data_IF_348163077744
#
_entry.id   IF_348163077744
#
_cell.length_a   1.000
_cell.length_b   1.000
_cell.length_c   1.000
_cell.angle_alpha   90.00
_cell.angle_beta   90.00
_cell.angle_gamma   90.00
#
_symmetry.space_group_name_H-M   'P 1'
#
loop_
_entity.id
_entity.type
_entity.pdbx_description
1 polymer ?
#
# COMPACT_ATOMS: atom_id res chain seq x y z
N UNK A 1 -2.04 -12.54 19.47
CA UNK A 1 -2.57 -12.54 18.09
C UNK A 1 -1.23 -13.31 16.98
N UNK A 2 -2.06 -14.28 16.02
CA UNK A 2 -1.16 -15.64 15.25
C UNK A 2 -0.68 -15.14 14.32
N UNK A 3 0.99 -14.89 14.26
CA UNK A 3 1.62 -15.08 13.17
C UNK A 3 2.17 -16.50 13.19
N UNK A 4 1.53 -17.23 11.81
CA UNK A 4 2.11 -18.02 11.82
C UNK A 4 2.27 -17.95 9.95
N UNK A 5 4.01 -17.87 10.18
CA UNK A 5 4.94 -18.49 8.80
C UNK A 5 5.19 -20.04 9.44
N UNK A 6 4.35 -20.54 7.91
CA UNK A 6 4.48 -22.57 7.62
C UNK A 6 5.22 -22.05 6.60
N UNK A 7 6.72 -22.71 6.32
CA UNK A 7 7.37 -22.92 5.37
C UNK A 7 7.73 -24.40 5.59
N UNK A 8 7.48 -25.38 5.33
CA UNK A 8 7.93 -26.55 5.47
C UNK A 8 7.96 -27.40 4.43
N UNK A 9 8.67 -27.51 3.32
CA UNK A 9 9.64 -28.68 3.48
C UNK A 9 10.80 -29.01 2.49
N UNK A 10 11.90 -29.73 3.18
CA UNK A 10 12.77 -30.10 2.10
C UNK A 10 14.44 -29.31 2.48
N UNK A 11 15.12 -29.19 3.18
CA UNK A 11 16.48 -29.26 2.99
C UNK A 11 17.02 -30.76 3.59
N UNK A 12 17.46 -31.75 3.01
CA UNK A 12 18.64 -32.77 3.78
C UNK A 12 18.92 -32.22 4.92
N UNK A 13 19.92 -32.68 5.53
CA UNK A 13 20.71 -32.51 6.72
C UNK A 13 22.09 -32.87 6.30
N UNK A 14 22.70 -31.35 5.97
CA UNK A 14 23.96 -31.12 5.81
C UNK A 14 24.73 -30.54 7.02
N UNK A 15 25.19 -31.91 7.47
CA UNK A 15 26.00 -31.40 8.74
C UNK A 15 27.21 -30.73 8.66
N UNK A 16 26.96 -29.70 8.98
CA UNK A 16 28.11 -28.70 8.43
C UNK A 16 28.76 -28.60 10.15
N UNK A 17 29.48 -28.74 10.48
CA UNK A 17 30.67 -28.29 11.65
C UNK A 17 30.46 -27.06 12.27
N UNK A 18 29.92 -26.81 13.72
CA UNK A 18 29.69 -25.30 13.73
C UNK A 18 31.38 -24.67 14.34
N UNK A 19 31.53 -23.82 13.28
CA UNK A 19 32.90 -23.63 13.93
C UNK A 19 32.34 -22.56 15.02
N UNK A 20 32.65 -22.04 15.95
CA UNK A 20 32.33 -21.28 16.94
C UNK A 20 32.65 -19.31 16.47
N UNK A 21 31.23 -19.40 15.53
CA UNK A 21 31.04 -17.91 15.51
C UNK A 21 29.82 -17.51 17.03
N UNK A 22 29.73 -16.65 17.23
CA UNK A 22 28.78 -16.00 17.74
C UNK A 22 27.75 -15.48 17.16
N UNK A 23 26.34 -16.18 17.00
CA UNK A 23 25.32 -16.05 16.32
C UNK A 23 24.96 -14.92 16.26
N UNK A 24 24.65 -13.92 15.70
CA UNK A 24 24.46 -12.26 16.26
C UNK A 24 22.80 -12.57 16.16
N UNK A 25 22.82 -11.54 17.23
CA UNK A 25 21.19 -11.44 17.68
C UNK A 25 20.84 -11.39 16.84
N UNK A 26 19.36 -11.70 16.71
CA UNK A 26 18.02 -11.26 16.06
C UNK A 26 18.01 -9.90 15.81
N UNK A 27 17.96 -8.48 14.92
CA UNK A 27 17.20 -7.60 14.87
C UNK A 27 15.32 -7.61 15.17
N UNK A 28 15.56 -6.73 16.02
CA UNK A 28 14.63 -6.32 16.58
C UNK A 28 13.39 -5.36 15.36
N UNK A 29 12.02 -5.42 15.59
CA UNK A 29 11.18 -4.97 14.77
C UNK A 29 11.65 -3.66 14.35
N UNK A 30 11.79 -2.69 15.42
CA UNK A 30 12.47 -1.42 15.11
C UNK A 30 13.64 -1.30 14.43
N UNK A 31 14.07 -2.36 14.84
CA UNK A 31 15.34 -1.93 14.18
C UNK A 31 15.46 -2.45 12.66
N UNK A 32 14.84 -3.26 12.33
CA UNK A 32 14.47 -3.78 11.12
C UNK A 32 13.71 -2.22 10.26
N UNK A 33 13.11 -1.57 10.87
CA UNK A 33 11.85 -0.43 10.03
C UNK A 33 13.19 0.47 10.09
N UNK A 34 13.69 1.11 11.31
CA UNK A 34 15.04 1.97 11.26
C UNK A 34 15.93 1.96 10.12
N UNK A 35 16.15 0.71 10.18
CA UNK A 35 17.19 0.65 8.89
C UNK A 35 17.02 0.11 7.26
N UNK A 36 15.70 -0.22 7.54
CA UNK A 36 14.94 -0.99 6.17
C UNK A 36 15.54 -0.06 5.04
N UNK A 37 15.42 1.00 4.89
CA UNK A 37 15.63 1.68 3.48
C UNK A 37 17.36 1.86 3.07
N UNK A 38 17.82 2.19 4.28
CA UNK A 38 19.07 2.68 5.06
C UNK A 38 20.36 1.98 4.14
N UNK A 39 19.77 0.66 4.41
CA UNK A 39 21.41 -0.22 4.66
C UNK A 39 20.99 -1.47 4.49
N UNK A 40 19.59 -2.22 5.10
CA UNK A 40 19.13 -4.09 5.09
C UNK A 40 18.70 -4.22 3.71
N UNK A 41 17.76 -3.45 3.02
CA UNK A 41 17.29 -3.49 1.60
C UNK A 41 18.26 -4.29 0.36
N UNK A 42 19.38 -2.87 0.54
CA UNK A 42 20.20 -2.64 -0.77
C UNK A 42 20.94 -3.87 0.07
N UNK A 43 21.57 -4.33 1.05
CA UNK A 43 22.46 -5.48 1.70
C UNK A 43 21.58 -6.56 1.49
N UNK A 44 20.90 -6.54 1.62
CA UNK A 44 19.53 -7.84 1.05
C UNK A 44 19.62 -9.00 -0.43
N UNK A 45 19.72 -7.49 -0.86
CA UNK A 45 19.84 -7.51 -2.34
C UNK A 45 20.76 -8.50 -3.10
N UNK A 46 22.27 -7.29 -2.41
CA UNK A 46 23.52 -7.80 -3.21
C UNK A 46 24.02 -9.49 -2.39
N UNK A 47 23.74 -9.43 -0.95
CA UNK A 47 23.80 -10.82 -0.20
C UNK A 47 23.14 -11.57 -1.17
N UNK A 48 22.15 -11.79 -1.56
CA UNK A 48 22.13 -13.02 -2.18
C UNK A 48 21.59 -12.42 -4.00
N UNK A 49 22.11 -11.99 -4.18
CA UNK A 49 22.25 -11.29 -6.21
C UNK A 49 20.55 -11.38 -6.49
N UNK A 50 19.87 -10.85 -5.97
CA UNK A 50 18.49 -10.55 -6.21
C UNK A 50 18.29 -9.05 -7.09
N UNK A 51 17.62 -9.02 -8.07
CA UNK A 51 17.23 -7.98 -8.85
C UNK A 51 16.01 -7.53 -8.72
N UNK A 52 15.72 -6.55 -7.86
CA UNK A 52 14.13 -5.88 -7.49
C UNK A 52 12.93 -6.47 -8.47
N UNK A 53 13.59 -6.03 -10.29
CA UNK A 53 12.48 -6.45 -10.84
C UNK A 53 12.27 -8.42 -10.88
N UNK A 54 12.76 -9.13 -10.75
CA UNK A 54 12.79 -10.22 -10.53
C UNK A 54 12.22 -10.37 -9.72
N UNK A 55 12.11 -9.97 -8.57
CA UNK A 55 11.28 -10.17 -6.99
C UNK A 55 9.90 -9.58 -7.56
N UNK A 56 9.57 -8.81 -7.99
CA UNK A 56 8.32 -8.36 -8.52
C UNK A 56 7.50 -9.11 -9.37
N UNK A 57 7.96 -10.23 -10.52
CA UNK A 57 7.95 -10.87 -11.29
C UNK A 57 7.60 -12.41 -10.84
N UNK A 58 8.52 -12.44 -9.61
CA UNK A 58 8.35 -14.09 -8.77
C UNK A 58 7.11 -13.69 -8.07
N UNK A 59 7.24 -12.82 -7.14
CA UNK A 59 5.86 -12.29 -6.73
C UNK A 59 4.60 -12.31 -6.96
N UNK A 60 4.63 -11.73 -7.83
CA UNK A 60 3.12 -11.81 -9.28
C UNK A 60 2.90 -13.49 -9.66
N UNK A 61 4.16 -14.27 -10.00
CA UNK A 61 3.75 -15.80 -10.28
C UNK A 61 3.18 -16.07 -9.38
N UNK A 62 3.91 -16.35 -7.74
CA UNK A 62 3.24 -16.68 -6.85
C UNK A 62 1.74 -16.70 -6.43
N UNK A 63 1.31 -15.37 -6.63
CA UNK A 63 -0.21 -15.25 -6.15
C UNK A 63 -0.75 -15.06 -7.50
N UNK A 64 -0.22 -15.89 -8.48
CA UNK A 64 -1.11 -16.24 -9.52
C UNK A 64 -1.46 -17.64 -9.76
N UNK A 65 0.04 -18.30 -9.42
CA UNK A 65 -0.50 -19.81 -8.91
C UNK A 65 -1.24 -20.13 -7.77
N UNK A 66 -1.25 -19.13 -6.52
CA UNK A 66 -1.90 -18.94 -5.43
C UNK A 66 -3.50 -19.14 -6.04
N UNK A 67 -4.04 -18.07 -6.54
CA UNK A 67 -5.18 -17.66 -6.81
C UNK A 67 -5.74 -18.89 -7.86
N UNK A 68 -4.77 -19.60 -9.05
CA UNK A 68 -5.20 -20.28 -9.58
C UNK A 68 -5.43 -21.74 -8.89
N UNK A 69 -4.65 -22.08 -7.61
CA UNK A 69 -5.12 -23.37 -6.64
C UNK A 69 -6.48 -22.80 -5.77
N UNK A 70 -6.27 -21.92 -5.10
CA UNK A 70 -7.58 -21.23 -4.17
C UNK A 70 -7.61 -19.64 -4.30
N UNK A 71 -8.37 -19.46 -5.07
CA UNK A 71 -8.68 -18.41 -4.54
C UNK A 71 -9.16 -17.58 -3.80
N UNK A 72 -10.07 -18.28 -2.93
CA UNK A 72 -10.58 -17.91 -1.46
C UNK A 72 -9.84 -17.55 -0.38
N UNK A 73 -8.95 -18.78 -0.48
CA UNK A 73 -7.66 -18.77 0.79
C UNK A 73 -6.84 -17.59 0.67
N UNK A 74 -6.56 -17.36 -0.63
CA UNK A 74 -5.85 -15.61 -1.29
C UNK A 74 -6.41 -14.79 -0.58
N UNK A 75 -8.14 -14.14 -0.92
CA UNK A 75 -8.93 -13.23 -0.92
C UNK A 75 -8.73 -13.19 0.52
N UNK A 76 -9.29 -14.43 1.03
CA UNK A 76 -9.48 -14.12 2.62
C UNK A 76 -7.70 -13.13 3.65
N UNK A 77 -6.61 -13.38 2.67
CA UNK A 77 -5.79 -12.49 3.75
C UNK A 77 -5.82 -10.64 3.09
N UNK A 78 -6.78 -10.73 2.00
CA UNK A 78 -6.28 -9.35 0.91
C UNK A 78 -8.06 -8.85 2.10
N UNK A 79 -8.58 -9.40 2.74
CA UNK A 79 -9.97 -8.60 3.07
C UNK A 79 -9.75 -7.15 3.75
N UNK A 80 -10.72 -6.90 2.99
CA UNK A 80 -11.47 -4.91 3.54
C UNK A 80 -11.57 -4.76 4.59
N UNK A 81 -10.84 -3.54 5.26
CA UNK A 81 -11.42 -3.21 6.59
C UNK A 81 -13.21 -2.80 6.67
N UNK A 82 -13.75 -3.45 7.99
CA UNK A 82 -15.14 -3.23 8.19
C UNK A 82 -15.45 -1.73 7.78
N UNK A 83 -16.80 -1.86 6.83
CA UNK A 83 -17.34 -0.40 6.77
C UNK A 83 -16.64 0.39 5.90
N UNK A 84 -15.73 -0.12 5.29
CA UNK A 84 -14.94 0.54 3.83
C UNK A 84 -15.78 0.58 2.93
N UNK A 85 -16.29 -0.68 2.53
CA UNK A 85 -16.67 -1.37 1.30
C UNK A 85 -18.11 -0.62 1.11
N UNK A 86 -18.90 -0.36 2.22
CA UNK A 86 -20.13 0.46 2.01
C UNK A 86 -20.15 2.00 1.98
N UNK A 87 -18.84 2.45 2.31
CA UNK A 87 -18.17 4.02 2.25
C UNK A 87 -17.65 4.18 0.81
N UNK A 88 -17.31 3.12 0.20
CA UNK A 88 -16.62 3.28 -1.04
C UNK A 88 -17.83 3.54 -2.03
N UNK A 89 -18.90 2.37 -1.94
CA UNK A 89 -19.97 2.15 -2.47
C UNK A 89 -21.16 3.21 -2.39
N UNK A 90 -21.06 4.06 -1.68
CA UNK A 90 -21.64 5.00 -1.19
C UNK A 90 -20.90 6.14 -1.64
N UNK A 91 -20.15 6.75 -1.59
CA UNK A 91 -18.98 7.62 -2.07
C UNK A 91 -19.73 8.51 -3.10
N UNK A 92 -20.11 9.46 -3.01
CA UNK A 92 -20.88 10.69 -3.87
C UNK A 92 -19.43 11.46 -4.85
N UNK A 93 -18.49 11.36 -4.22
CA UNK A 93 -17.18 11.76 -5.26
C UNK A 93 -16.30 10.60 -6.02
N UNK A 94 -15.59 11.01 -6.71
CA UNK A 94 -14.93 9.29 -7.67
C UNK A 94 -13.87 9.56 -6.71
N UNK A 95 -13.67 7.76 -6.94
CA UNK A 95 -12.47 7.41 -5.77
C UNK A 95 -11.39 6.54 -6.49
N UNK A 96 -10.22 6.49 -6.54
CA UNK A 96 -9.42 6.30 -7.22
C UNK A 96 -8.03 5.41 -6.00
N UNK A 97 -7.86 4.44 -6.66
CA UNK A 97 -6.65 3.51 -5.98
C UNK A 97 -5.52 3.58 -6.40
N UNK A 98 -4.62 4.08 -5.94
CA UNK A 98 -3.30 4.26 -6.16
C UNK A 98 -2.00 3.19 -5.22
N UNK A 99 -1.70 2.41 -6.32
CA UNK A 99 -0.80 0.93 -5.46
C UNK A 99 0.53 0.30 -6.10
N UNK A 100 1.40 0.19 -5.77
CA UNK A 100 2.27 -0.60 -6.34
C UNK A 100 1.99 -2.13 -6.74
N UNK A 101 0.44 -2.70 -6.06
CA UNK A 101 0.57 -3.71 -6.61
C UNK A 101 -0.30 -4.24 -7.86
N UNK A 102 -0.73 -5.03 -8.71
CA UNK A 102 -0.59 -6.16 -9.51
C UNK A 102 -2.33 -5.33 -10.12
N UNK A 103 -2.57 -4.58 -11.11
CA UNK A 103 -4.33 -4.19 -11.55
C UNK A 103 -5.21 -5.05 -11.22
N UNK A 104 -4.64 -6.57 -11.64
CA UNK A 104 -5.53 -8.09 -11.88
C UNK A 104 -5.74 -7.91 -10.30
N UNK A 105 -5.00 -8.12 -9.21
CA UNK A 105 -4.86 -8.44 -8.01
C UNK A 105 -5.98 -7.51 -7.22
N UNK A 106 -6.16 -6.32 -7.51
CA UNK A 106 -6.77 -4.69 -7.10
C UNK A 106 -7.84 -5.78 -7.62
N UNK A 107 -8.32 -5.83 -9.24
CA UNK A 107 -9.46 -6.04 -9.36
C UNK A 107 -10.40 -7.44 -8.64
N UNK A 108 -9.25 -8.06 -9.02
CA UNK A 108 -9.99 -9.57 -7.96
C UNK A 108 -10.52 -9.29 -6.73
N UNK A 109 -9.48 -7.84 -5.48
CA UNK A 109 -10.00 -8.31 -4.29
C UNK A 109 -11.42 -6.99 -4.28
N UNK A 110 -11.77 -6.27 -5.03
CA UNK A 110 -12.12 -4.65 -5.28
C UNK A 110 -13.90 -5.65 -5.60
N UNK A 111 -13.77 -6.77 -6.64
CA UNK A 111 -14.79 -7.82 -6.74
C UNK A 111 -15.09 -8.47 -5.67
N UNK A 112 -14.54 -9.30 -4.77
CA UNK A 112 -15.00 -9.75 -4.35
C UNK A 112 -15.60 -9.03 -2.86
N UNK A 113 -14.73 -8.19 -2.58
CA UNK A 113 -15.48 -7.38 -1.56
C UNK A 113 -16.43 -6.66 -1.89
N UNK A 114 -17.22 -7.13 -2.76
CA UNK A 114 -18.82 -6.30 -3.76
C UNK A 114 -18.35 -4.84 -3.80
N UNK A 115 -17.34 -4.74 -4.30
CA UNK A 115 -17.17 -3.08 -4.54
C UNK A 115 -17.88 -3.09 -5.89
N UNK A 116 -18.20 -1.93 -5.87
CA UNK A 116 -19.19 -1.60 -7.64
C UNK A 116 -18.46 -1.21 -9.03
N UNK A 117 -18.57 -1.86 -9.90
CA UNK A 117 -17.68 -1.43 -11.24
C UNK A 117 -17.81 0.33 -11.16
N UNK A 118 -19.18 0.24 -11.53
CA UNK A 118 -19.07 2.20 -11.55
C UNK A 118 -18.26 3.20 -10.85
N UNK A 119 -18.81 2.56 -9.61
CA UNK A 119 -17.99 3.26 -7.92
C UNK A 119 -15.94 3.12 -8.21
N UNK A 120 -15.55 2.28 -8.64
CA UNK A 120 -14.53 2.36 -8.75
C UNK A 120 -14.33 1.17 -10.08
N UNK A 121 -14.29 1.90 -11.58
CA UNK A 121 -13.76 1.39 -12.62
C UNK A 121 -12.55 0.95 -12.56
N UNK A 122 -11.78 0.13 -13.90
CA UNK A 122 -10.69 -0.31 -13.24
C UNK A 122 -9.69 1.07 -13.83
N UNK A 123 -10.26 2.08 -14.67
CA UNK A 123 -9.46 3.26 -15.14
C UNK A 123 -9.10 4.00 -14.20
N UNK A 124 -9.73 3.80 -12.95
CA UNK A 124 -9.41 4.73 -11.43
C UNK A 124 -8.01 3.54 -10.81
N UNK A 125 -8.18 2.50 -10.97
CA UNK A 125 -7.07 1.71 -10.52
C UNK A 125 -5.57 2.11 -11.11
N UNK A 126 -4.91 2.95 -10.63
CA UNK A 126 -3.70 2.63 -10.60
C UNK A 126 -2.53 2.22 -10.11
N UNK A 127 -2.57 1.16 -10.77
CA UNK A 127 -1.65 -0.22 -10.20
C UNK A 127 -0.30 -0.35 -10.89
N UNK A 128 0.04 -1.24 -10.23
CA UNK A 128 1.96 -1.28 -10.65
C UNK A 128 2.44 -1.10 -11.99
N UNK A 129 1.24 -1.89 -13.33
CA UNK A 129 1.73 -1.72 -14.38
C UNK A 129 1.44 -0.19 -15.37
N UNK A 130 0.86 0.95 -14.47
CA UNK A 130 1.21 2.01 -14.87
C UNK A 130 2.72 2.59 -14.93
N UNK A 131 3.47 2.32 -14.07
CA UNK A 131 4.77 2.46 -14.19
C UNK A 131 5.00 4.03 -13.63
N UNK A 132 3.77 4.67 -13.03
CA UNK A 132 3.87 5.74 -12.22
C UNK A 132 3.74 5.66 -10.60
N UNK A 133 5.11 6.53 -10.33
CA UNK A 133 4.91 6.91 -9.01
C UNK A 133 3.48 7.58 -8.27
N UNK A 134 3.36 7.58 -6.56
CA UNK A 134 2.16 7.67 -6.07
C UNK A 134 1.87 9.39 -6.31
N UNK A 135 2.84 10.22 -6.38
CA UNK A 135 3.04 11.88 -6.75
C UNK A 135 2.53 12.33 -8.77
N UNK A 136 2.67 11.12 -9.23
CA UNK A 136 2.82 11.50 -10.76
C UNK A 136 1.01 10.58 -10.92
N UNK A 137 0.74 9.90 -10.38
CA UNK A 137 -0.77 9.42 -10.47
C UNK A 137 -1.46 10.54 -9.99
N UNK A 138 -1.41 10.95 -8.73
CA UNK A 138 -2.44 11.92 -8.38
C UNK A 138 -2.24 13.59 -8.99
N UNK A 139 -0.84 14.04 -9.72
CA UNK A 139 -1.31 15.05 -10.08
C UNK A 139 -1.96 14.50 -11.46
N UNK A 140 -1.85 13.24 -12.12
CA UNK A 140 -2.97 12.69 -13.51
C UNK A 140 -4.13 12.76 -13.08
N UNK A 141 -4.95 12.14 -12.05
CA UNK A 141 -6.02 12.51 -11.50
C UNK A 141 -6.32 13.66 -11.48
N UNK A 142 -5.63 14.69 -10.76
CA UNK A 142 -6.07 16.24 -10.45
C UNK A 142 -5.78 16.83 -11.67
N UNK A 143 -5.45 16.12 -13.24
CA UNK A 143 -5.45 16.74 -14.25
C UNK A 143 -7.38 16.41 -14.57
N UNK A 144 -7.11 15.24 -14.63
CA UNK A 144 -7.84 14.19 -15.17
C UNK A 144 -9.32 14.78 -14.91
N UNK A 145 -9.62 15.31 -13.83
CA UNK A 145 -10.90 15.76 -12.76
C UNK A 145 -11.01 17.07 -13.20
N UNK A 146 -9.94 18.32 -13.37
CA UNK A 146 -10.06 19.52 -13.60
C UNK A 146 -10.56 19.34 -15.07
N UNK A 147 -9.76 18.82 -16.31
CA UNK A 147 -10.52 18.39 -17.47
C UNK A 147 -12.03 18.00 -17.36
N UNK A 148 -12.82 17.13 -16.81
CA UNK A 148 -14.36 16.96 -16.49
C UNK A 148 -14.67 17.72 -16.32
N UNK A 149 -14.61 18.71 -15.50
CA UNK A 149 -15.50 19.64 -14.74
C UNK A 149 -15.82 20.86 -15.42
N UNK A 150 -14.55 21.08 -16.49
CA UNK A 150 -14.84 22.12 -17.51
C UNK A 150 -15.29 23.71 -17.49
N UNK A 151 -15.54 24.26 -16.19
CA UNK A 151 -15.87 25.53 -15.49
C UNK A 151 -14.56 25.54 -14.54
N UNK A 152 -13.55 26.35 -14.30
CA UNK A 152 -13.04 26.87 -13.80
C UNK A 152 -13.45 27.22 -12.23
N UNK A 153 -14.57 27.36 -11.95
CA UNK A 153 -15.33 27.94 -11.17
C UNK A 153 -15.24 26.70 -9.89
N UNK A 154 -15.76 25.04 -10.22
CA UNK A 154 -15.35 24.13 -9.17
C UNK A 154 -13.98 23.91 -9.16
N UNK A 155 -13.41 24.02 -7.78
CA UNK A 155 -12.02 23.84 -7.77
C UNK A 155 -12.22 22.66 -7.27
N UNK A 156 -11.40 21.36 -7.75
CA UNK A 156 -11.15 20.04 -7.34
C UNK A 156 -10.28 20.15 -6.64
N UNK A 157 -10.59 18.88 -5.25
CA UNK A 157 -9.59 18.79 -4.30
C UNK A 157 -9.24 17.57 -3.97
N UNK A 158 -8.54 16.78 -4.59
CA UNK A 158 -8.03 15.20 -4.10
C UNK A 158 -7.43 14.81 -2.18
N UNK A 159 -7.99 14.38 -1.81
CA UNK A 159 -8.27 13.57 -0.71
C UNK A 159 -7.16 12.64 -0.84
N UNK A 160 -5.54 12.57 -0.57
CA UNK A 160 -4.88 11.33 -0.70
C UNK A 160 -4.84 10.70 0.74
N UNK A 161 -5.99 10.09 1.06
CA UNK A 161 -5.31 8.97 1.72
C UNK A 161 -4.43 7.39 1.69
N UNK A 162 -3.36 7.59 3.17
CA UNK A 162 -2.42 6.69 2.78
C UNK A 162 -1.78 6.01 4.08
N UNK A 163 -1.69 5.00 4.51
CA UNK A 163 -1.20 4.69 5.44
C UNK A 163 0.44 4.50 6.07
N UNK A 164 1.50 4.69 4.83
CA UNK A 164 2.35 4.93 5.00
C UNK A 164 3.00 6.69 5.39
N UNK A 165 3.47 7.14 6.39
CA UNK A 165 3.79 8.37 6.72
C UNK A 165 4.87 9.19 5.54
N UNK A 166 5.99 8.41 5.55
CA UNK A 166 6.43 8.70 4.26
C UNK A 166 6.30 8.87 3.07
N UNK A 167 5.29 8.21 2.76
CA UNK A 167 4.77 8.71 1.26
C UNK A 167 3.87 9.72 1.40
N UNK A 168 3.39 10.51 2.26
CA UNK A 168 2.48 11.38 2.57
C UNK A 168 3.19 12.20 2.96
N UNK A 169 4.36 12.14 3.73
CA UNK A 169 5.61 13.43 3.72
C UNK A 169 6.13 13.66 2.32
N UNK A 170 6.59 12.79 1.80
CA UNK A 170 7.32 12.99 0.67
C UNK A 170 6.17 13.71 -0.82
N UNK A 171 5.01 13.11 -1.01
CA UNK A 171 3.75 13.33 -1.36
C UNK A 171 3.63 15.18 -1.06
N UNK A 172 3.61 15.72 -0.26
CA UNK A 172 2.78 16.68 0.70
C UNK A 172 4.23 18.04 -0.35
N UNK A 173 5.55 17.10 0.64
CA UNK A 173 6.54 18.21 -0.57
C UNK A 173 6.74 18.57 -1.69
N UNK A 174 6.59 17.57 -2.51
CA UNK A 174 6.39 17.54 -4.40
C UNK A 174 5.35 18.01 -5.17
N UNK A 175 4.24 17.93 -4.27
CA UNK A 175 2.95 18.86 -4.76
C UNK A 175 2.55 19.91 -3.64
N UNK A 176 3.74 20.64 -3.08
CA UNK A 176 3.58 21.53 -2.67
C UNK A 176 2.23 22.65 -3.61
N UNK A 177 1.20 23.28 -2.63
CA UNK A 177 0.58 23.99 -3.77
C UNK A 177 -0.63 23.26 -4.44
N UNK A 178 -0.10 22.62 -4.56
CA UNK A 178 -1.67 21.51 -5.27
C UNK A 178 -2.63 21.82 -4.47
N UNK A 179 -3.98 21.08 -4.90
CA UNK A 179 -5.49 21.32 -4.10
C UNK A 179 -5.31 19.74 -3.80
N UNK A 180 -4.67 19.30 -2.76
CA UNK A 180 -4.55 17.72 -2.10
C UNK A 180 -4.63 17.97 -0.36
N UNK A 181 -5.02 17.43 -0.08
CA UNK A 181 -5.31 17.10 1.27
C UNK A 181 -5.02 15.78 1.73
N UNK A 182 -3.88 15.93 2.83
CA UNK A 182 -3.36 14.35 3.24
C UNK A 182 -3.64 13.86 4.67
N UNK A 183 -3.58 12.08 4.27
CA UNK A 183 -4.64 11.77 5.52
C UNK A 183 -3.81 11.00 5.86
N UNK A 184 -2.91 10.72 6.86
CA UNK A 184 -2.70 9.42 7.26
C UNK A 184 -3.89 8.04 8.50
N UNK A 185 -3.84 7.34 7.20
CA UNK A 185 -4.75 5.85 7.92
C UNK A 185 -4.50 5.70 9.11
N UNK A 186 -4.85 5.97 10.38
CA UNK A 186 -4.37 5.16 11.40
C UNK A 186 -4.23 4.09 11.72
N UNK A 187 -4.87 3.05 11.07
CA UNK A 187 -5.67 1.83 11.21
C UNK A 187 -4.74 0.88 10.22
N UNK A 188 -4.31 1.60 9.65
CA UNK A 188 -2.92 0.92 8.76
C UNK A 188 -1.47 0.89 8.97
N UNK A 189 -0.33 0.56 8.58
CA UNK A 189 0.91 0.10 8.63
C UNK A 189 1.92 1.07 8.88
N UNK A 190 1.27 1.90 10.22
CA UNK A 190 1.80 2.80 11.04
C UNK A 190 2.29 2.84 12.55
N UNK A 191 3.43 3.17 13.47
CA UNK A 191 3.45 2.86 14.77
C UNK A 191 3.06 4.23 15.57
N UNK A 192 3.18 4.57 16.79
CA UNK A 192 2.46 5.22 17.85
C UNK A 192 3.94 6.72 17.54
N UNK A 193 4.62 6.68 17.09
CA UNK A 193 5.78 7.16 16.72
C UNK A 193 5.65 7.97 15.42
N UNK A 194 5.30 7.04 14.63
CA UNK A 194 4.85 7.98 13.25
C UNK A 194 3.59 9.06 13.53
N UNK A 195 2.57 8.12 14.42
CA UNK A 195 1.36 8.56 14.29
C UNK A 195 1.33 10.46 15.11
N UNK A 196 2.39 10.12 16.32
CA UNK A 196 3.14 11.70 17.09
C UNK A 196 3.41 12.56 16.02
N UNK A 197 4.61 11.90 14.84
CA UNK A 197 5.34 12.97 14.45
C UNK A 197 4.19 13.42 13.03
N UNK A 198 3.31 12.61 12.65
CA UNK A 198 2.18 13.11 11.97
C UNK A 198 1.05 14.38 12.35
N UNK A 199 0.65 14.08 13.60
CA UNK A 199 -0.07 14.84 14.43
C UNK A 199 1.27 16.15 14.53
N UNK A 200 2.24 16.51 14.07
CA UNK A 200 2.86 17.62 14.60
C UNK A 200 3.69 18.22 13.04
N UNK A 201 2.85 17.19 12.03
CA UNK A 201 3.40 17.82 10.71
C UNK A 201 2.23 18.81 10.07
N UNK A 202 2.16 20.10 9.15
CA UNK A 202 1.51 20.79 9.21
C UNK A 202 0.78 20.58 8.20
N UNK A 203 0.88 19.64 7.28
CA UNK A 203 -0.21 19.08 5.92
C UNK A 203 -0.59 17.99 6.31
N UNK A 204 -0.76 17.40 7.21
CA UNK A 204 -0.97 15.57 7.01
C UNK A 204 -1.59 15.45 8.42
N UNK A 205 -3.18 14.96 8.30
CA UNK A 205 -4.30 15.05 9.24
C UNK A 205 -3.97 13.53 9.87
N UNK A 206 -4.35 12.78 10.65
CA UNK A 206 -4.69 11.71 11.34
C UNK A 206 -6.27 11.02 10.66
N UNK A 207 -6.19 10.13 9.78
CA UNK A 207 -7.87 9.94 9.70
C UNK A 207 -7.92 8.84 10.59
N UNK A 208 -8.58 8.43 11.24
CA UNK A 208 -9.07 6.94 12.14
C UNK A 208 -10.28 6.60 10.88
N UNK A 209 -10.27 4.72 11.27
CA UNK A 209 -11.02 4.39 9.95
C UNK A 209 -12.57 4.61 10.30
N UNK A 210 -13.71 5.14 11.88
CA UNK A 210 -14.75 5.54 11.51
C UNK A 210 -15.41 6.64 10.98
N UNK A 211 -13.81 7.57 11.18
CA UNK A 211 -14.05 9.35 10.78
C UNK A 211 -13.83 8.90 9.18
N UNK A 212 -13.27 7.76 8.29
CA UNK A 212 -12.81 7.67 6.93
C UNK A 212 -14.35 6.62 6.61
N UNK A 213 -14.70 6.02 7.18
CA UNK A 213 -16.20 5.67 6.84
C UNK A 213 -17.39 6.33 6.77
N UNK A 214 -17.25 7.30 7.57
CA UNK A 214 -18.18 8.59 8.15
C UNK A 214 -18.23 9.68 7.00
N UNK A 215 -16.86 9.88 6.83
CA UNK A 215 -16.74 11.12 5.54
C UNK A 215 -17.11 10.64 4.33
N UNK A 216 -16.95 9.23 4.05
CA UNK A 216 -17.22 8.97 3.16
C UNK A 216 -18.94 8.84 2.44
N UNK A 217 -19.70 8.78 3.36
CA UNK A 217 -21.30 8.59 3.04
C UNK A 217 -22.04 9.95 2.77
#
# INVERSE_FOLDING_TARGET
MRAFFWCECWLRSVSCQERGERRPRPLTVGEIAANWKSVLHDRLLRDWALEPAFLIELFGAVRDAWIARDKQSWLALNAIYPGVVDALNLSQEPVYVVTTKQERFVSLILENAGIRQDRIPSANVYGLERGLTKITAIKEILRREQEKHGDHTRKVIVHFVEDRLEALEAASISLLGAPVTYHLATWGYNDPAQRARAEKHPFIELLDLPTFTMKMH
#
